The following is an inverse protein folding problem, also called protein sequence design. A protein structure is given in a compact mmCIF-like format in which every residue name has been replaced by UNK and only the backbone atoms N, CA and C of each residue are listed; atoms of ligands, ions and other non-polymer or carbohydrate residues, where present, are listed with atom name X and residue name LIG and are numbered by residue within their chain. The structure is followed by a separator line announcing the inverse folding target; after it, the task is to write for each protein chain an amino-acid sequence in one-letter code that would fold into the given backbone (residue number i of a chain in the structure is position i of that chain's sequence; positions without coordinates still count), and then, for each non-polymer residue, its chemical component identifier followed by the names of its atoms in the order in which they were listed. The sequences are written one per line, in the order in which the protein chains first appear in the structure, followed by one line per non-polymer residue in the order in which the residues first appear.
data_IF_748383450236
#
_entry.id   IF_748383450236
#
_cell.length_a   1.000
_cell.length_b   1.000
_cell.length_c   1.000
_cell.angle_alpha   90.00
_cell.angle_beta   90.00
_cell.angle_gamma   90.00
#
_symmetry.space_group_name_H-M   'P 1'
#
loop_
_entity.id
_entity.type
_entity.pdbx_description
1 polymer ?
#
# COMPACT_ATOMS: atom_id res chain seq x y z
N UNK A 1 -9.61 -0.46 -85.52
CA UNK A 1 -8.72 0.07 -84.02
C UNK A 1 -9.94 0.88 -83.66
N UNK A 2 -10.71 1.29 -83.61
CA UNK A 2 -11.42 2.06 -82.63
C UNK A 2 -12.46 1.82 -81.84
N UNK A 3 -12.56 0.48 -81.29
CA UNK A 3 -13.42 -0.29 -80.44
C UNK A 3 -12.33 -0.58 -79.07
N UNK A 4 -11.24 -0.57 -78.86
CA UNK A 4 -10.59 -1.31 -77.79
C UNK A 4 -10.24 0.20 -76.60
N UNK A 5 -10.49 1.26 -77.48
CA UNK A 5 -10.17 2.63 -76.22
C UNK A 5 -11.22 2.87 -75.18
N UNK A 6 -12.73 1.96 -75.75
CA UNK A 6 -13.68 2.27 -75.15
C UNK A 6 -13.80 1.15 -74.10
N UNK A 7 -12.88 0.02 -74.13
CA UNK A 7 -12.86 -0.71 -73.21
C UNK A 7 -11.90 -0.04 -71.94
N UNK A 8 -11.56 0.17 -72.44
CA UNK A 8 -9.45 0.50 -71.59
C UNK A 8 -10.56 1.97 -70.79
N UNK A 9 -11.09 2.78 -71.41
CA UNK A 9 -11.85 4.16 -70.82
C UNK A 9 -13.23 3.15 -69.58
N UNK A 10 -13.33 2.35 -70.16
CA UNK A 10 -14.84 1.66 -69.03
C UNK A 10 -14.23 1.34 -67.77
N UNK A 11 -13.04 0.70 -68.27
CA UNK A 11 -11.80 -0.17 -67.21
C UNK A 11 -11.39 0.78 -66.08
N UNK A 12 -10.69 2.80 -66.79
CA UNK A 12 -10.23 3.51 -65.95
C UNK A 12 -11.25 3.95 -65.25
N UNK A 13 -12.60 4.49 -65.62
CA UNK A 13 -13.33 4.56 -64.71
C UNK A 13 -14.33 3.81 -63.47
N UNK A 14 -14.06 2.61 -63.80
CA UNK A 14 -14.25 1.73 -62.99
C UNK A 14 -13.55 1.41 -61.73
N UNK A 15 -12.12 1.71 -61.85
CA UNK A 15 -10.89 1.53 -60.99
C UNK A 15 -10.77 2.55 -60.58
N UNK A 16 -11.63 3.98 -60.87
CA UNK A 16 -11.30 5.43 -60.00
C UNK A 16 -12.04 5.25 -59.08
N UNK A 17 -13.46 4.68 -58.20
CA UNK A 17 -13.84 4.67 -56.91
C UNK A 17 -13.32 3.66 -56.21
N UNK A 18 -12.40 3.09 -56.39
CA UNK A 18 -11.68 2.01 -55.10
C UNK A 18 -10.61 2.51 -55.20
N UNK A 19 -9.98 3.58 -54.99
CA UNK A 19 -8.70 4.62 -54.84
C UNK A 19 -9.39 5.64 -53.53
N UNK A 20 -10.65 6.06 -53.44
CA UNK A 20 -11.32 6.97 -52.44
C UNK A 20 -11.85 6.49 -51.42
N UNK A 21 -11.91 4.84 -51.14
CA UNK A 21 -12.89 4.51 -50.29
C UNK A 21 -11.90 3.79 -49.02
N UNK A 22 -10.76 3.89 -48.93
CA UNK A 22 -9.90 3.74 -48.37
C UNK A 22 -9.41 4.34 -46.86
N UNK A 23 -9.88 6.04 -47.26
CA UNK A 23 -9.20 7.42 -46.60
C UNK A 23 -10.21 7.10 -45.06
N UNK A 24 -11.23 6.68 -45.27
CA UNK A 24 -12.42 7.08 -44.23
C UNK A 24 -12.22 5.99 -43.33
N UNK A 25 -11.74 4.79 -43.16
CA UNK A 25 -11.52 3.79 -42.44
C UNK A 25 -10.25 3.47 -41.77
N UNK A 26 -9.63 4.00 -41.90
CA UNK A 26 -7.82 4.03 -40.91
C UNK A 26 -7.99 5.32 -40.19
N UNK A 27 -9.15 6.12 -39.81
CA UNK A 27 -9.36 6.86 -38.66
C UNK A 27 -10.58 6.37 -37.82
N UNK A 28 -9.81 5.36 -37.50
CA UNK A 28 -10.70 4.91 -35.89
C UNK A 28 -11.01 6.38 -35.22
N UNK A 29 -11.69 6.98 -35.10
CA UNK A 29 -12.69 7.90 -34.23
C UNK A 29 -12.43 7.18 -32.73
N UNK A 30 -11.24 7.58 -32.44
CA UNK A 30 -12.00 6.97 -30.62
C UNK A 30 -12.77 8.48 -30.43
N UNK A 31 -13.87 8.17 -30.52
CA UNK A 31 -15.02 9.06 -29.95
C UNK A 31 -14.89 8.72 -28.84
N UNK A 32 -14.39 9.48 -27.71
CA UNK A 32 -14.35 9.67 -26.36
C UNK A 32 -16.03 9.43 -25.99
N UNK A 33 -16.88 8.83 -26.32
CA UNK A 33 -18.43 8.01 -25.65
C UNK A 33 -18.21 8.45 -24.29
N UNK A 34 -17.53 8.89 -23.29
CA UNK A 34 -17.50 8.90 -21.75
C UNK A 34 -16.36 10.28 -21.64
N UNK A 35 -17.09 10.77 -21.58
CA UNK A 35 -16.96 11.92 -20.91
C UNK A 35 -16.31 11.68 -19.64
N UNK A 36 -15.42 11.75 -19.10
CA UNK A 36 -14.79 11.60 -17.54
C UNK A 36 -15.44 12.60 -16.88
N UNK A 37 -15.59 12.12 -15.37
CA UNK A 37 -15.88 13.17 -13.99
C UNK A 37 -15.20 13.91 -14.37
N UNK A 38 -16.19 15.38 -14.09
CA UNK A 38 -15.71 16.76 -14.09
C UNK A 38 -15.00 17.08 -12.65
N UNK A 39 -14.12 18.21 -13.00
CA UNK A 39 -13.77 18.66 -11.91
C UNK A 39 -14.01 19.06 -10.99
N UNK A 40 -15.34 19.25 -10.75
CA UNK A 40 -16.80 19.78 -9.86
C UNK A 40 -16.52 18.52 -9.58
N UNK A 41 -16.74 17.47 -9.86
CA UNK A 41 -17.01 16.27 -9.28
C UNK A 41 -16.24 15.88 -8.43
N UNK A 42 -14.95 15.53 -8.58
CA UNK A 42 -13.77 15.66 -8.26
C UNK A 42 -13.36 16.43 -7.01
N UNK A 43 -13.55 17.79 -7.18
CA UNK A 43 -13.51 18.47 -6.23
C UNK A 43 -14.27 18.15 -4.97
N UNK A 44 -15.77 17.93 -5.06
CA UNK A 44 -16.96 17.78 -4.32
C UNK A 44 -16.12 15.96 -3.56
N UNK A 45 -15.48 15.03 -4.36
CA UNK A 45 -14.85 13.66 -4.06
C UNK A 45 -13.89 14.26 -3.16
N UNK A 46 -12.79 14.93 -3.54
CA UNK A 46 -11.97 15.57 -2.46
C UNK A 46 -12.26 16.05 -1.21
N UNK A 47 -13.47 16.86 -1.30
CA UNK A 47 -13.84 17.61 0.15
C UNK A 47 -14.76 16.62 1.22
N UNK A 48 -15.15 15.44 0.17
CA UNK A 48 -16.02 14.73 1.01
C UNK A 48 -14.91 13.28 1.68
N UNK A 49 -13.57 13.19 1.14
CA UNK A 49 -12.62 12.27 2.01
C UNK A 49 -12.08 13.30 2.84
N UNK A 50 -12.26 14.50 3.36
CA UNK A 50 -11.53 15.27 3.81
C UNK A 50 -12.77 15.48 5.11
N UNK A 51 -13.75 14.98 5.20
CA UNK A 51 -15.11 15.29 6.07
C UNK A 51 -14.48 14.13 7.02
N UNK A 52 -15.46 13.87 8.28
CA UNK A 52 -15.68 12.96 8.91
C UNK A 52 -16.59 12.18 8.87
N UNK A 53 -16.77 10.80 8.27
CA UNK A 53 -17.38 10.38 7.43
C UNK A 53 -16.44 8.50 7.96
N UNK A 54 -17.20 7.52 7.60
CA UNK A 54 -16.80 6.25 8.30
C UNK A 54 -15.68 5.85 6.64
N UNK A 55 -14.43 5.53 6.78
CA UNK A 55 -13.64 5.22 6.10
C UNK A 55 -13.60 4.16 5.45
N UNK A 56 -13.81 3.87 3.87
CA UNK A 56 -13.20 3.04 3.03
C UNK A 56 -11.90 2.68 3.17
N UNK A 57 -11.19 1.00 3.58
CA UNK A 57 -10.29 1.00 3.37
C UNK A 57 -10.26 -0.55 2.56
N UNK A 58 -8.80 -0.71 1.98
CA UNK A 58 -8.64 -2.05 1.19
C UNK A 58 -7.18 -2.24 0.81
N UNK A 59 -6.84 -3.20 0.69
CA UNK A 59 -5.05 -3.43 0.00
C UNK A 59 -5.75 -4.01 -1.64
N UNK A 60 -4.32 -3.36 -2.58
CA UNK A 60 -4.45 -3.54 -3.49
C UNK A 60 -3.09 -4.39 -4.34
N UNK A 61 -3.06 -5.68 -4.47
CA UNK A 61 -2.25 -6.23 -4.81
C UNK A 61 -2.01 -5.71 -6.92
N UNK A 62 -0.87 -6.62 -7.27
CA UNK A 62 -0.71 -6.86 -8.65
C UNK A 62 -1.22 -5.32 -9.74
N UNK A 63 -0.46 -4.16 -9.10
CA UNK A 63 -0.10 -2.92 -9.34
C UNK A 63 0.67 -3.05 -10.27
N UNK A 64 0.28 -2.73 -11.56
CA UNK A 64 1.04 -2.48 -13.04
C UNK A 64 1.30 -0.80 -13.09
N UNK A 65 -0.31 -0.27 -13.02
CA UNK A 65 -0.43 1.07 -13.39
C UNK A 65 -0.95 0.91 -14.91
N UNK A 66 -0.38 -0.16 -15.83
CA UNK A 66 -0.63 -0.01 -17.52
C UNK A 66 -1.65 -1.60 -17.37
N UNK A 67 -1.88 -1.77 -18.75
CA UNK A 67 -3.42 -3.08 -19.56
C UNK A 67 -4.02 -2.02 -19.97
N UNK A 68 -4.92 -2.72 -20.67
CA UNK A 68 -6.23 -2.71 -21.50
C UNK A 68 -7.70 -2.53 -20.32
N UNK A 69 -7.23 -2.68 -19.45
CA UNK A 69 -8.52 -2.78 -18.28
C UNK A 69 -7.62 -1.73 -16.94
N UNK A 70 -8.92 -1.46 -16.27
CA UNK A 70 -8.06 -0.89 -15.29
C UNK A 70 -7.50 -1.90 -13.50
N UNK A 71 -7.82 -2.99 -14.05
CA UNK A 71 -7.77 -4.13 -13.21
C UNK A 71 -6.70 -3.94 -12.41
N UNK A 72 -5.23 -3.94 -13.00
CA UNK A 72 -4.39 -3.72 -12.77
C UNK A 72 -3.53 -1.76 -12.03
N UNK A 73 -4.84 -1.36 -12.07
CA UNK A 73 -4.37 -0.09 -12.40
C UNK A 73 -5.21 0.63 -11.25
N UNK A 74 -4.51 1.56 -10.38
CA UNK A 74 -5.38 1.99 -8.94
C UNK A 74 -6.52 3.32 -9.58
N UNK A 75 -6.33 4.11 -10.24
CA UNK A 75 -7.37 4.47 -11.57
C UNK A 75 -8.79 3.44 -11.37
N UNK A 76 -8.41 2.50 -11.71
CA UNK A 76 -10.15 1.50 -11.51
C UNK A 76 -10.62 1.35 -9.87
N UNK A 77 -9.59 1.56 -8.95
CA UNK A 77 -10.36 1.64 -7.50
C UNK A 77 -11.48 2.52 -7.70
N UNK A 78 -12.74 2.64 -6.60
CA UNK A 78 -13.96 2.52 -6.56
C UNK A 78 -13.38 4.43 -5.86
N UNK A 79 -14.08 5.26 -6.32
CA UNK A 79 -14.04 6.79 -5.92
C UNK A 79 -14.04 7.07 -4.43
N UNK A 80 -14.99 6.03 -3.73
CA UNK A 80 -15.48 5.94 -2.97
C UNK A 80 -14.38 5.52 -1.36
N UNK A 81 -13.22 5.10 -1.91
CA UNK A 81 -11.81 4.28 -1.21
C UNK A 81 -11.74 5.32 -0.89
N UNK A 82 -11.16 5.77 0.13
CA UNK A 82 -10.63 7.22 1.07
C UNK A 82 -8.93 6.43 0.70
N UNK A 83 -8.55 5.14 1.42
CA UNK A 83 -7.16 4.67 1.77
C UNK A 83 -6.88 2.72 1.31
N UNK A 84 -6.17 3.09 0.86
CA UNK A 84 -5.38 1.76 -0.18
C UNK A 84 -4.44 1.41 0.61
N UNK A 85 -4.33 0.31 1.06
CA UNK A 85 -2.62 0.02 1.03
C UNK A 85 -2.00 -1.08 -0.12
N UNK A 86 -0.85 -1.04 -0.51
CA UNK A 86 -0.22 -1.17 -1.60
C UNK A 86 0.67 -2.39 -1.30
N UNK A 87 -0.13 -3.78 -1.26
CA UNK A 87 0.59 -5.29 -1.36
C UNK A 87 1.05 -5.45 -2.50
N UNK A 88 2.94 -5.51 -2.24
CA UNK A 88 3.93 -6.23 -3.44
C UNK A 88 3.67 -5.09 -4.55
N UNK A 89 4.78 -5.26 -4.93
CA UNK A 89 4.94 -4.28 -6.70
C UNK A 89 5.18 -2.99 -6.17
N UNK A 90 5.31 -2.43 -4.70
CA UNK A 90 5.63 -0.76 -4.01
C UNK A 90 6.90 -0.60 -4.22
N UNK A 91 7.84 -1.69 -4.67
CA UNK A 91 9.50 -0.71 -4.90
C UNK A 91 10.17 -0.75 -6.57
N UNK A 92 10.85 0.05 -6.65
CA UNK A 92 11.09 0.08 -8.32
C UNK A 92 9.51 0.83 -9.43
N UNK A 93 8.76 1.03 -9.15
CA UNK A 93 7.95 1.39 -9.35
C UNK A 93 7.94 2.53 -10.83
N UNK A 94 7.26 1.89 -12.08
CA UNK A 94 7.66 2.50 -13.63
C UNK A 94 6.84 3.94 -13.03
N UNK A 95 7.13 4.47 -14.65
CA UNK A 95 6.23 5.85 -14.57
C UNK A 95 4.85 5.83 -15.32
N UNK A 96 4.40 4.29 -15.55
CA UNK A 96 3.20 4.05 -15.49
C UNK A 96 2.46 4.53 -14.08
N UNK A 97 2.98 3.60 -13.45
CA UNK A 97 2.45 3.40 -11.85
C UNK A 97 3.05 4.77 -11.06
N UNK A 98 3.79 5.86 -11.27
CA UNK A 98 3.61 6.91 -11.04
C UNK A 98 2.61 7.95 -11.09
N UNK A 99 2.49 7.70 -12.86
CA UNK A 99 1.32 8.43 -13.50
C UNK A 99 -0.43 7.93 -12.83
N UNK A 100 -0.35 6.65 -12.37
CA UNK A 100 -1.60 5.77 -12.03
C UNK A 100 -1.44 6.67 -10.46
N UNK A 101 -0.49 6.60 -9.75
CA UNK A 101 -0.60 6.89 -8.24
C UNK A 101 -0.74 8.40 -7.83
N UNK A 102 -0.12 9.37 -8.78
CA UNK A 102 -0.45 10.98 -8.67
C UNK A 102 -1.61 11.04 -8.73
N UNK A 103 -2.12 10.17 -10.30
CA UNK A 103 -3.81 10.80 -10.38
C UNK A 103 -4.66 10.19 -9.35
N UNK A 104 -4.62 9.17 -9.17
CA UNK A 104 -5.56 8.73 -7.96
C UNK A 104 -5.18 9.91 -6.27
N UNK A 105 -4.21 10.08 -6.10
CA UNK A 105 -3.67 10.69 -4.92
C UNK A 105 -4.07 12.46 -4.96
N UNK A 106 -3.77 12.95 -6.53
CA UNK A 106 -4.01 14.71 -6.57
C UNK A 106 -5.59 14.78 -6.92
N UNK A 107 -5.99 13.63 -7.85
CA UNK A 107 -7.44 14.25 -8.75
C UNK A 107 -8.37 13.24 -7.45
N UNK A 108 -8.55 11.91 -7.33
CA UNK A 108 -9.48 11.44 -6.57
C UNK A 108 -9.26 12.00 -4.92
N UNK A 109 -8.37 11.99 -4.26
CA UNK A 109 -8.14 12.67 -3.10
C UNK A 109 -7.86 11.16 -2.58
N UNK A 110 -7.62 9.51 -2.93
CA UNK A 110 -7.49 8.72 -1.99
C UNK A 110 -5.48 8.33 -1.80
N UNK A 111 -5.62 8.60 -0.24
CA UNK A 111 -4.30 8.34 -0.03
C UNK A 111 -3.52 6.50 -0.22
N UNK A 112 -2.30 6.34 -0.21
CA UNK A 112 -1.93 4.92 -0.64
C UNK A 112 -0.90 5.04 0.51
N UNK A 113 -1.11 3.86 0.79
CA UNK A 113 0.35 3.24 2.23
C UNK A 113 0.96 2.24 1.88
N UNK A 114 2.13 2.05 2.11
CA UNK A 114 3.14 1.14 1.72
C UNK A 114 2.76 -0.11 2.55
N UNK A 115 2.71 -1.34 2.51
CA UNK A 115 2.15 -2.60 3.29
C UNK A 115 2.79 -3.88 2.94
N UNK A 116 3.95 -4.15 3.94
CA UNK A 116 3.68 -5.63 4.18
C UNK A 116 4.14 -6.54 5.96
N UNK A 117 4.49 -7.34 5.63
CA UNK A 117 4.40 -8.05 7.19
C UNK A 117 5.77 -7.75 7.41
N UNK A 118 5.56 -7.27 9.05
CA UNK A 118 6.85 -6.98 9.52
C UNK A 118 7.07 -8.49 10.47
N UNK A 119 8.54 -8.74 10.25
CA UNK A 119 8.98 -9.67 10.90
C UNK A 119 9.65 -9.61 11.62
N UNK A 120 10.89 -8.96 11.07
CA UNK A 120 12.49 -9.09 11.70
C UNK A 120 12.93 -7.72 10.93
N UNK A 121 14.28 -7.22 12.44
CA UNK A 121 14.75 -6.06 11.25
C UNK A 121 15.00 -6.17 9.73
N UNK A 122 15.16 -5.41 8.86
CA UNK A 122 15.20 -5.62 7.04
C UNK A 122 14.35 -6.34 6.14
N UNK A 123 13.39 -6.74 7.15
CA UNK A 123 12.35 -7.32 5.99
C UNK A 123 11.55 -6.54 5.22
N UNK A 124 11.70 -6.95 3.89
CA UNK A 124 11.49 -6.46 2.84
C UNK A 124 12.27 -5.06 2.57
N UNK A 125 13.17 -4.71 3.10
CA UNK A 125 14.24 -3.43 2.68
C UNK A 125 15.14 -3.67 2.44
N UNK A 126 15.53 -5.20 3.26
CA UNK A 126 17.29 -4.76 3.29
C UNK A 126 17.80 -5.07 1.50
N UNK A 127 18.45 -4.37 0.37
CA UNK A 127 18.67 -4.14 -0.39
C UNK A 127 19.38 -6.12 -1.36
N UNK A 128 18.69 -5.98 -2.21
CA UNK A 128 18.90 -7.46 -2.68
C UNK A 128 20.15 -8.34 -2.83
N UNK A 129 21.39 -6.85 -3.28
CA UNK A 129 22.94 -7.25 -3.12
C UNK A 129 23.17 -7.80 -2.32
N UNK A 130 22.83 -7.77 -0.92
CA UNK A 130 22.96 -8.42 0.83
C UNK A 130 22.60 -9.62 0.56
N UNK A 131 21.41 -10.07 0.19
CA UNK A 131 21.17 -11.71 -0.18
C UNK A 131 21.83 -12.20 -1.25
N UNK A 132 22.28 -11.66 -2.49
CA UNK A 132 22.90 -12.56 -3.45
C UNK A 132 24.71 -12.42 -3.02
N UNK A 133 25.05 -11.39 -2.52
CA UNK A 133 26.43 -11.75 -2.62
C UNK A 133 27.23 -12.14 -1.03
N UNK A 134 25.87 -12.76 -0.33
CA UNK A 134 26.64 -12.75 1.47
C UNK A 134 28.01 -13.78 1.70
N UNK A 135 28.17 -14.80 0.70
CA UNK A 135 29.26 -15.66 0.39
C UNK A 135 30.60 -14.14 0.36
N UNK A 136 30.34 -14.00 -1.15
CA UNK A 136 31.45 -13.13 -1.75
C UNK A 136 31.99 -12.15 -0.72
N UNK A 137 31.29 -11.64 0.41
CA UNK A 137 31.12 -10.79 1.33
C UNK A 137 31.68 -11.27 2.35
N UNK A 138 32.29 -12.73 2.95
CA UNK A 138 32.73 -13.33 3.62
C UNK A 138 32.23 -13.66 4.80
N UNK A 139 30.65 -13.93 4.21
CA UNK A 139 29.71 -14.34 5.63
C UNK A 139 29.11 -15.20 5.93
N UNK A 140 28.81 -16.34 7.10
CA UNK A 140 28.75 -18.02 7.24
C UNK A 140 27.20 -17.76 6.47
N UNK A 141 26.07 -16.90 6.79
CA UNK A 141 25.31 -16.68 5.86
C UNK A 141 24.58 -15.44 5.81
N UNK A 142 23.46 -15.58 4.85
CA UNK A 142 22.40 -14.93 4.47
C UNK A 142 21.99 -13.88 5.47
N UNK A 143 21.91 -14.26 6.58
CA UNK A 143 20.98 -13.96 7.68
C UNK A 143 22.02 -12.95 8.31
N UNK A 144 23.44 -13.89 8.79
CA UNK A 144 24.86 -12.97 9.09
C UNK A 144 24.93 -11.56 8.43
N UNK A 145 25.16 -11.70 6.82
CA UNK A 145 25.05 -10.39 5.84
C UNK A 145 23.85 -9.33 6.34
N UNK A 146 22.76 -10.27 6.41
CA UNK A 146 21.45 -9.17 7.09
C UNK A 146 21.91 -8.66 8.25
N UNK A 147 21.92 -9.03 8.94
CA UNK A 147 22.23 -8.75 10.59
C UNK A 147 23.64 -7.60 10.68
N UNK A 148 24.44 -7.63 10.14
CA UNK A 148 25.71 -7.10 9.88
C UNK A 148 25.32 -5.57 8.95
N UNK A 149 24.41 -5.33 7.75
CA UNK A 149 24.45 -4.38 6.98
C UNK A 149 23.27 -3.62 7.83
N UNK A 150 22.45 -3.87 9.13
CA UNK A 150 21.69 -3.29 9.80
C UNK A 150 22.14 -3.23 11.06
N UNK A 151 23.27 -4.03 11.18
CA UNK A 151 23.77 -3.70 12.77
C UNK A 151 23.09 -3.89 13.83
N UNK A 152 22.68 -5.50 13.86
CA UNK A 152 22.07 -6.36 14.83
C UNK A 152 23.35 -7.15 15.01
N UNK A 153 23.15 -6.69 16.57
CA UNK A 153 24.40 -7.47 17.50
C UNK A 153 24.05 -8.79 17.55
N UNK A 154 25.32 -9.56 17.70
CA UNK A 154 24.98 -11.22 17.86
C UNK A 154 24.71 -11.54 19.10
N UNK A 155 24.50 -10.63 20.16
CA UNK A 155 24.49 -10.92 21.83
C UNK A 155 23.66 -9.40 22.10
N UNK A 156 21.86 -9.87 21.62
CA UNK A 156 21.31 -9.16 21.98
C UNK A 156 20.77 -8.80 23.63
N UNK A 157 22.06 -9.05 24.09
CA UNK A 157 22.22 -8.09 25.47
C UNK A 157 22.35 -6.74 25.76
N UNK A 158 23.05 -6.64 24.34
CA UNK A 158 23.10 -5.07 24.11
C UNK A 158 21.94 -4.72 23.73
N UNK A 159 21.61 -3.74 24.24
CA UNK A 159 20.13 -3.45 24.21
C UNK A 159 20.01 -1.97 23.26
N UNK A 160 21.02 -1.02 23.15
CA UNK A 160 21.16 -0.29 22.49
C UNK A 160 21.94 -0.37 20.79
N UNK A 161 22.67 -1.70 20.52
CA UNK A 161 22.63 -2.10 19.32
C UNK A 161 21.30 -2.62 19.00
N UNK A 162 20.31 -3.26 19.33
CA UNK A 162 19.40 -3.44 19.21
C UNK A 162 18.52 -2.61 18.86
N UNK A 163 18.27 -1.63 19.45
CA UNK A 163 17.63 -0.27 19.45
C UNK A 163 17.99 0.43 18.23
N UNK A 164 19.25 0.64 18.56
CA UNK A 164 20.11 1.48 17.18
C UNK A 164 19.06 0.49 15.62
N UNK A 165 19.58 -0.63 15.80
CA UNK A 165 19.10 -1.40 14.41
C UNK A 165 17.85 -1.32 14.33
N UNK A 166 17.24 -1.35 15.59
CA UNK A 166 15.43 -1.41 14.75
C UNK A 166 15.27 0.18 14.26
N UNK A 167 15.73 1.25 14.83
CA UNK A 167 15.36 2.59 14.91
C UNK A 167 16.39 2.97 13.37
N UNK A 168 17.38 2.56 12.59
CA UNK A 168 17.51 2.24 11.57
C UNK A 168 16.89 1.95 10.29
N UNK A 169 16.30 0.65 10.79
CA UNK A 169 15.52 -0.07 10.02
C UNK A 169 14.21 0.96 9.89
N UNK A 170 13.58 1.47 11.03
CA UNK A 170 12.35 2.42 11.15
C UNK A 170 12.66 3.51 9.48
N UNK A 171 13.47 3.71 10.13
CA UNK A 171 14.11 5.03 8.98
C UNK A 171 13.84 4.40 7.64
N UNK A 172 14.76 3.51 7.19
CA UNK A 172 15.22 2.95 5.83
C UNK A 172 13.57 2.27 5.03
N UNK A 173 12.52 2.50 6.03
CA UNK A 173 11.18 2.21 5.60
C UNK A 173 10.46 3.79 5.07
N UNK A 174 11.13 4.69 6.53
CA UNK A 174 10.33 5.84 6.27
C UNK A 174 11.29 6.91 4.89
N UNK A 175 12.26 6.80 4.52
CA UNK A 175 12.80 6.90 3.38
C UNK A 175 12.46 6.66 1.75
N UNK A 176 12.13 5.11 2.28
CA UNK A 176 11.40 4.62 0.96
C UNK A 176 10.09 4.60 0.58
N UNK A 177 9.21 5.39 1.44
CA UNK A 177 7.55 6.16 1.55
C UNK A 177 7.69 7.61 0.75
N UNK A 178 8.89 7.68 1.30
CA UNK A 178 9.15 9.26 0.74
C UNK A 178 9.70 9.05 -0.26
N UNK A 179 10.74 8.53 -0.82
CA UNK A 179 11.32 8.29 -1.90
C UNK A 179 10.43 7.70 -3.14
N UNK A 180 9.22 7.32 -3.00
CA UNK A 180 8.27 6.64 -3.85
C UNK A 180 6.99 7.32 -3.65
N UNK A 181 6.47 8.70 -2.91
CA UNK A 181 5.45 9.44 -2.94
C UNK A 181 4.09 8.97 -2.14
N UNK A 182 4.46 7.83 -1.35
CA UNK A 182 3.41 7.38 -0.23
C UNK A 182 2.97 8.43 0.33
N UNK A 183 1.60 8.06 1.05
CA UNK A 183 1.20 8.66 2.14
C UNK A 183 1.44 8.44 3.15
N UNK A 184 2.01 7.16 3.57
CA UNK A 184 1.64 6.46 4.85
C UNK A 184 2.74 5.29 4.73
N UNK A 185 2.84 4.53 6.17
CA UNK A 185 3.00 2.90 6.23
C UNK A 185 1.87 2.35 7.23
N UNK A 186 1.34 1.02 6.57
CA UNK A 186 1.02 -0.30 6.77
C UNK A 186 1.05 -0.98 7.75
N UNK A 187 1.20 -1.48 8.78
CA UNK A 187 1.98 -2.59 9.01
C UNK A 187 1.34 -3.50 9.81
N UNK A 188 1.83 -4.43 8.74
CA UNK A 188 0.94 -6.08 8.89
C UNK A 188 1.33 -6.71 9.81
N UNK A 189 1.19 -6.83 11.01
CA UNK A 189 1.17 -7.23 11.90
C UNK A 189 0.58 -8.74 12.50
N UNK A 190 1.13 -10.03 12.41
CA UNK A 190 0.16 -11.07 12.37
C UNK A 190 1.01 -12.26 13.33
N UNK A 191 1.41 -11.86 14.39
CA UNK A 191 2.49 -13.08 15.51
C UNK A 191 1.78 -14.40 15.41
N UNK A 192 0.42 -14.25 15.32
CA UNK A 192 -0.31 -15.65 16.00
C UNK A 192 -0.45 -16.48 14.25
N UNK A 193 -0.05 -15.89 13.34
CA UNK A 193 -0.25 -16.99 12.13
C UNK A 193 0.83 -17.29 11.95
N UNK A 194 2.14 -17.59 12.56
CA UNK A 194 3.31 -18.43 12.47
C UNK A 194 4.57 -17.20 11.78
N UNK A 195 4.32 -16.03 11.75
CA UNK A 195 5.32 -14.57 12.06
C UNK A 195 6.26 -14.59 12.67
N UNK A 196 7.39 -15.20 12.74
CA UNK A 196 8.18 -15.02 13.76
C UNK A 196 9.43 -14.26 13.50
N UNK A 197 9.72 -13.42 14.45
CA UNK A 197 11.00 -12.56 13.80
C UNK A 197 11.82 -11.59 14.97
N UNK A 198 12.82 -10.64 15.19
CA UNK A 198 13.29 -10.19 16.06
C UNK A 198 12.69 -9.20 16.56
N UNK A 199 11.53 -8.30 15.55
CA UNK A 199 10.63 -7.58 16.38
C UNK A 199 9.39 -7.83 16.33
N UNK A 200 8.50 -8.99 15.81
CA UNK A 200 7.06 -9.31 15.98
C UNK A 200 7.15 -10.19 17.37
N UNK A 201 7.82 -10.76 17.62
CA UNK A 201 8.04 -11.42 19.03
C UNK A 201 8.08 -10.92 20.26
N UNK A 202 8.31 -9.28 20.20
CA UNK A 202 9.06 -8.98 21.61
C UNK A 202 7.98 -7.62 21.27
N UNK A 203 7.23 -7.54 22.18
CA UNK A 203 6.66 -6.06 22.75
C UNK A 203 7.40 -4.99 22.50
N UNK A 204 8.55 -4.47 23.46
CA UNK A 204 9.25 -3.74 23.65
C UNK A 204 10.25 -3.28 22.44
N UNK A 205 10.70 -4.29 21.22
CA UNK A 205 11.14 -4.06 20.13
C UNK A 205 10.20 -3.35 19.35
N UNK A 206 8.71 -4.17 19.39
CA UNK A 206 7.89 -3.52 18.58
C UNK A 206 7.83 -1.80 18.79
N UNK A 207 7.51 -1.53 20.51
CA UNK A 207 7.12 -0.14 20.32
C UNK A 207 8.45 0.52 20.00
N UNK A 208 9.83 0.37 20.27
CA UNK A 208 10.62 0.73 19.68
C UNK A 208 10.93 1.13 17.76
N UNK A 209 10.26 0.31 17.44
CA UNK A 209 10.40 0.36 15.92
C UNK A 209 8.71 1.19 15.50
N UNK A 210 7.89 1.52 16.21
CA UNK A 210 6.58 2.36 16.16
C UNK A 210 6.82 3.75 16.74
N UNK A 211 7.88 3.82 17.90
CA UNK A 211 8.40 5.39 18.00
C UNK A 211 8.94 5.55 16.92
N UNK A 212 9.99 4.99 16.51
CA UNK A 212 10.73 5.42 15.51
C UNK A 212 9.59 5.83 14.57
N UNK A 213 9.03 5.48 13.88
CA UNK A 213 8.24 5.67 12.61
C UNK A 213 7.09 6.69 13.05
N UNK A 214 6.99 6.16 14.67
CA UNK A 214 5.50 7.93 14.58
C UNK A 214 6.45 9.34 14.55
N UNK A 215 7.80 9.78 14.60
CA UNK A 215 8.72 10.60 14.50
C UNK A 215 8.10 10.96 12.54
N UNK A 216 7.53 9.99 11.88
CA UNK A 216 7.70 10.18 10.43
C UNK A 216 6.25 10.35 9.66
N UNK A 217 5.01 9.49 10.74
CA UNK A 217 4.11 8.86 9.81
C UNK A 217 2.72 8.97 11.49
N UNK A 218 1.58 9.06 11.05
CA UNK A 218 1.24 8.88 11.76
C UNK A 218 0.35 10.26 12.77
N UNK A 219 -0.37 10.47 14.22
CA UNK A 219 -0.76 11.41 14.57
C UNK A 219 0.32 12.14 15.23
N UNK A 220 1.33 11.92 15.71
CA UNK A 220 1.99 12.47 16.31
C UNK A 220 3.38 12.91 16.16
N UNK A 221 3.42 12.61 14.51
CA UNK A 221 4.65 12.99 13.51
C UNK A 221 4.35 14.45 12.97
N UNK A 222 2.81 14.95 12.83
CA UNK A 222 2.43 15.88 12.46
C UNK A 222 2.58 16.45 10.61
N UNK A 223 3.15 15.36 10.25
CA UNK A 223 3.13 15.13 8.83
C UNK A 223 2.19 15.08 7.95
N UNK A 224 1.03 14.70 8.55
CA UNK A 224 -0.24 14.42 7.67
C UNK A 224 -0.15 12.98 6.78
N UNK A 225 1.45 12.29 6.99
CA UNK A 225 1.26 10.86 6.34
C UNK A 225 0.78 9.89 7.76
N UNK A 226 0.22 9.35 6.90
CA UNK A 226 -0.64 7.94 7.76
C UNK A 226 0.26 6.98 8.59
N UNK A 227 0.18 6.68 9.85
CA UNK A 227 0.61 4.95 10.30
C UNK A 227 -0.84 4.43 10.59
N UNK A 228 -0.64 3.25 10.05
CA UNK A 228 -1.70 2.26 10.14
C UNK A 228 -1.55 1.04 10.80
N UNK A 229 -2.43 0.00 11.07
CA UNK A 229 -1.24 -1.22 12.05
C UNK A 229 -2.64 -2.22 11.24
N UNK A 230 -2.50 -3.52 10.48
CA UNK A 230 -3.57 -4.32 10.10
C UNK A 230 -2.72 -5.52 10.75
N UNK A 231 -4.04 -6.55 10.53
CA UNK A 231 -3.64 -7.84 11.32
C UNK A 231 -4.08 -8.29 12.18
N UNK A 232 -3.71 -7.92 13.21
CA UNK A 232 -3.79 -8.45 15.02
C UNK A 232 -2.79 -7.12 15.59
N UNK A 233 -3.79 -6.09 15.53
CA UNK A 233 -3.17 -4.81 16.14
C UNK A 233 -3.24 -5.05 17.87
N UNK A 234 -4.45 -6.22 18.08
CA UNK A 234 -4.59 -6.00 19.56
C UNK A 234 -3.67 -7.48 20.50
N UNK A 235 -3.00 -7.37 19.39
CA UNK A 235 -1.73 -8.44 20.18
C UNK A 235 -0.41 -8.02 20.52
N UNK A 236 -0.37 -6.83 20.45
CA UNK A 236 0.84 -5.92 21.17
C UNK A 236 -0.03 -5.63 23.18
N UNK A 237 0.14 -6.76 23.52
CA UNK A 237 -0.47 -6.37 24.93
C UNK A 237 0.79 -6.16 25.96
N UNK A 238 1.73 -5.79 25.86
CA UNK A 238 2.91 -5.43 27.04
C UNK A 238 3.19 -4.24 26.72
N UNK A 239 2.25 -3.51 25.22
CA UNK A 239 3.08 -1.90 25.29
C UNK A 239 1.91 -1.10 24.51
N UNK A 240 0.20 -1.13 25.46
CA UNK A 240 -0.48 -0.20 25.18
C UNK A 240 -0.05 1.33 24.33
N UNK A 241 0.65 1.52 24.87
CA UNK A 241 1.44 2.99 24.82
C UNK A 241 1.94 2.94 22.97
N UNK A 242 2.06 2.23 22.15
CA UNK A 242 1.90 2.58 21.03
C UNK A 242 0.60 2.84 20.08
N UNK A 243 -0.74 2.33 20.82
CA UNK A 243 -2.04 2.49 20.28
C UNK A 243 -1.74 4.09 20.02
N UNK A 244 -1.96 5.53 20.34
CA UNK A 244 -1.74 6.69 19.90
C UNK A 244 -0.67 6.75 18.90
N UNK A 245 -0.17 6.44 18.92
CA UNK A 245 0.63 6.05 16.78
C UNK A 245 -0.02 6.27 16.02
N UNK A 246 -1.38 5.47 15.86
CA UNK A 246 -1.41 4.88 14.84
C UNK A 246 -2.90 5.62 14.73
N UNK A 247 -3.09 6.15 13.04
CA UNK A 247 -4.22 6.74 12.61
C UNK A 247 -5.03 6.07 12.83
N UNK A 248 -5.27 4.61 12.45
CA UNK A 248 -5.92 3.34 11.93
C UNK A 248 -5.99 2.09 12.89
N UNK A 249 -6.60 1.29 13.23
CA UNK A 249 -6.44 -0.24 13.33
C UNK A 249 -7.35 -0.86 12.57
N UNK A 250 -6.60 -1.82 11.93
CA UNK A 250 -7.49 -2.80 10.77
C UNK A 250 -7.25 -4.66 11.13
N UNK A 251 -8.27 -4.44 11.93
CA UNK A 251 -8.92 -5.77 12.15
C UNK A 251 -9.11 -6.94 11.19
N UNK A 252 -7.62 -7.96 10.72
CA UNK A 252 -8.27 -9.07 9.86
C UNK A 252 -8.63 -9.63 9.89
N UNK A 253 -10.43 -9.71 9.82
CA UNK A 253 -11.38 -10.55 10.14
C UNK A 253 -12.49 -10.69 9.00
N UNK A 254 -11.43 -12.04 8.16
CA UNK A 254 -11.87 -12.40 6.59
C UNK A 254 -12.62 -13.14 6.75
N UNK A 255 -13.33 -13.93 8.22
CA UNK A 255 -14.48 -15.16 7.97
C UNK A 255 -15.21 -14.99 9.68
N UNK A 256 -15.68 -13.97 9.93
CA UNK A 256 -16.14 -13.36 11.03
C UNK A 256 -17.19 -14.34 11.62
N UNK A 257 -17.52 -15.03 10.76
CA UNK A 257 -19.00 -15.96 11.28
C UNK A 257 -20.55 -14.94 11.49
N UNK A 258 -20.43 -13.66 12.46
CA UNK A 258 -21.41 -13.04 13.09
C UNK A 258 -21.00 -11.97 13.61
N UNK A 259 -22.06 -10.90 13.48
CA UNK A 259 -21.08 -9.71 14.20
C UNK A 259 -21.02 -10.04 16.13
N UNK A 260 -21.17 -11.04 16.82
CA UNK A 260 -20.55 -11.45 17.99
C UNK A 260 -19.39 -11.41 17.72
N UNK A 261 -18.80 -12.15 16.70
CA UNK A 261 -17.36 -12.32 16.40
C UNK A 261 -16.54 -11.09 16.20
N UNK A 262 -17.18 -10.32 15.57
CA UNK A 262 -16.34 -8.83 15.30
C UNK A 262 -16.66 -8.19 16.84
N UNK A 263 -17.22 -7.94 17.70
CA UNK A 263 -17.67 -7.52 18.78
C UNK A 263 -16.41 -7.61 19.67
N UNK A 264 -16.11 -9.25 19.56
CA UNK A 264 -15.28 -9.57 20.76
C UNK A 264 -13.88 -9.22 20.09
N UNK A 265 -13.82 -8.80 19.02
CA UNK A 265 -12.33 -8.47 17.95
C UNK A 265 -12.04 -6.84 18.57
N UNK A 266 -13.00 -6.40 18.54
CA UNK A 266 -13.20 -5.05 19.43
C UNK A 266 -12.93 -4.55 20.32
N UNK A 267 -13.48 -5.67 21.44
CA UNK A 267 -14.33 -5.10 22.56
C UNK A 267 -13.56 -6.61 23.52
N UNK A 268 -14.27 -7.14 23.94
CA UNK A 268 -14.25 -8.26 24.80
C UNK A 268 -13.42 -9.27 24.70
N UNK A 269 -12.61 -9.77 23.54
CA UNK A 269 -11.45 -10.85 23.52
C UNK A 269 -12.43 -11.81 23.28
N UNK A 270 -11.35 -12.90 23.45
CA UNK A 270 -11.89 -14.34 22.94
C UNK A 270 -11.83 -15.25 21.74
N UNK A 271 -12.00 -14.20 20.47
CA UNK A 271 -11.60 -14.50 19.35
C UNK A 271 -10.02 -13.92 18.70
N UNK A 272 -9.45 -14.88 18.81
CA UNK A 272 -7.76 -14.23 18.14
C UNK A 272 -7.23 -13.64 19.55
N UNK A 273 -7.44 -13.79 20.57
CA UNK A 273 -6.80 -13.10 21.97
C UNK A 273 -7.87 -11.62 22.42
N UNK A 274 -6.94 -11.53 22.98
CA UNK A 274 -7.65 -9.85 23.42
C UNK A 274 -8.74 -8.83 22.78
N UNK A 275 -9.82 -7.85 22.97
CA UNK A 275 -10.44 -7.09 22.03
C UNK A 275 -9.20 -5.96 21.46
N UNK A 276 -9.60 -4.93 20.61
CA UNK A 276 -8.81 -3.51 21.05
C UNK A 276 -8.64 -2.90 21.80
N UNK A 277 -9.98 -2.95 22.68
CA UNK A 277 -10.60 -2.09 23.93
C UNK A 277 -9.73 -2.28 24.87
N UNK A 278 -9.78 -4.28 25.24
CA UNK A 278 -9.27 -4.63 26.56
C UNK A 278 -7.36 -4.13 25.95
N UNK A 279 -7.14 -4.13 25.33
CA UNK A 279 -5.70 -4.14 24.91
C UNK A 279 -4.98 -2.37 24.80
N UNK A 280 -5.91 -1.70 24.57
CA UNK A 280 -5.19 -0.05 24.31
C UNK A 280 -6.28 0.59 25.41
N UNK A 281 -7.26 0.11 26.27
CA UNK A 281 -8.23 0.68 27.30
C UNK A 281 -7.55 1.34 28.46
N UNK A 282 -6.51 1.13 28.49
CA UNK A 282 -5.50 2.18 29.50
C UNK A 282 -5.04 2.70 29.73
N UNK A 283 -4.69 3.76 27.69
CA UNK A 283 -4.35 4.70 27.24
C UNK A 283 -5.06 5.54 26.25
N UNK A 284 -6.12 4.88 25.99
CA UNK A 284 -7.30 4.96 25.11
C UNK A 284 -8.57 4.91 24.94
N UNK A 285 -9.37 6.05 24.98
CA UNK A 285 -10.51 6.05 25.46
C UNK A 285 -11.48 4.78 24.22
N UNK A 286 -12.50 4.25 24.84
CA UNK A 286 -13.56 3.02 23.52
C UNK A 286 -13.72 3.88 22.69
N UNK A 287 -14.62 5.02 22.71
CA UNK A 287 -14.42 6.37 21.75
C UNK A 287 -13.72 6.45 20.45
N UNK A 288 -12.56 6.35 21.43
CA UNK A 288 -11.27 6.99 20.63
C UNK A 288 -10.88 5.40 19.75
N UNK A 289 -10.42 4.33 20.33
CA UNK A 289 -10.65 2.97 19.28
C UNK A 289 -11.42 2.87 18.61
N UNK A 290 -12.89 2.65 19.04
CA UNK A 290 -13.48 2.66 18.03
C UNK A 290 -13.95 3.51 16.83
N UNK A 291 -13.18 4.81 16.93
CA UNK A 291 -13.31 5.74 15.55
C UNK A 291 -11.84 5.37 14.91
N UNK A 292 -10.96 4.67 15.42
CA UNK A 292 -10.03 4.30 14.56
C UNK A 292 -9.85 3.35 13.72
N UNK A 293 -11.13 2.36 14.26
CA UNK A 293 -11.05 0.66 13.71
C UNK A 293 -12.05 0.78 12.40
#
# INVERSE_FOLDING_TARGET
MKKNYLLYFLLLALSTPIWVSCNDWTESEAKDYFEGPSEEYYAALRAYKKSDHPKAFGWFGNWTGEGASLVNSMAGIPDSVDVVSIWGNWSNITEAQKKDLKFCQEVKGTRFTMCFIITSVGTQITPQHIYDNWESMGFASQQEAVNDFWGWPSDESDKEAVEASIRKYANAIADTINKYGYDGFDIDYEPNYGNKGNIVDDDDRMFIFVDELGKHFGPKSGTGKLLIIDGEPQSIKNRPDVGPYFDYFIIQAYKPGNDNNLDKRLIDGGVAGPGLVQTYGSVMSEEQITKMT
#
